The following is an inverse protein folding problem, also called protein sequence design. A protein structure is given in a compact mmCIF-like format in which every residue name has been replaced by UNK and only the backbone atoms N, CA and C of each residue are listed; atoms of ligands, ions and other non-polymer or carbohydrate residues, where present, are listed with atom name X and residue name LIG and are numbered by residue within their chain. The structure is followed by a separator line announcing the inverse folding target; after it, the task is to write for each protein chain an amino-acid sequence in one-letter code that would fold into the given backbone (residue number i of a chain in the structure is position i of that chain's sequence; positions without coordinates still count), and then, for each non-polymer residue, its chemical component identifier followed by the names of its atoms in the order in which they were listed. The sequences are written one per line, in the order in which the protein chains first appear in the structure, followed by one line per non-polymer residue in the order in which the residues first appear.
data_IF_963447593405
#
_entry.id   IF_963447593405
#
_cell.length_a   1.000
_cell.length_b   1.000
_cell.length_c   1.000
_cell.angle_alpha   90.00
_cell.angle_beta   90.00
_cell.angle_gamma   90.00
#
_symmetry.space_group_name_H-M   'P 1'
#
loop_
_entity.id
_entity.type
_entity.pdbx_description
1 polymer ?
#
# COMPACT_ATOMS: atom_id res chain seq x y z
N UNK A 1 26.75 -38.01 11.68
CA UNK A 1 26.00 -36.95 11.01
C UNK A 1 25.28 -36.59 11.66
N UNK A 2 25.06 -34.94 11.66
CA UNK A 2 24.05 -34.66 12.21
C UNK A 2 23.65 -33.50 11.00
N UNK A 3 22.24 -33.76 10.78
CA UNK A 3 21.51 -33.42 10.17
C UNK A 3 21.21 -31.98 10.52
N UNK A 4 21.58 -30.78 9.89
CA UNK A 4 21.19 -29.54 9.34
C UNK A 4 20.26 -28.98 9.00
N UNK A 5 18.78 -29.44 8.85
CA UNK A 5 18.17 -29.20 7.94
C UNK A 5 17.14 -28.00 8.72
N UNK A 6 17.28 -26.74 8.99
CA UNK A 6 16.18 -26.18 8.99
C UNK A 6 17.17 -24.94 8.80
N UNK A 7 15.43 -24.02 8.16
CA UNK A 7 15.35 -22.16 7.89
C UNK A 7 15.70 -21.63 6.90
N UNK A 8 15.37 -22.06 5.75
CA UNK A 8 15.57 -21.06 4.52
C UNK A 8 14.50 -19.66 5.33
N UNK A 9 15.31 -19.18 5.46
CA UNK A 9 15.37 -17.68 5.90
C UNK A 9 14.99 -17.10 5.33
N UNK A 10 13.55 -17.23 4.56
CA UNK A 10 13.08 -16.03 3.55
C UNK A 10 13.05 -14.81 4.04
N UNK A 11 13.53 -13.30 3.55
CA UNK A 11 13.43 -12.28 3.93
C UNK A 11 12.06 -11.99 4.08
N UNK A 12 11.90 -11.48 4.88
CA UNK A 12 10.25 -10.84 5.41
C UNK A 12 9.85 -9.82 4.31
N UNK A 13 8.23 -10.17 3.58
CA UNK A 13 7.81 -9.56 2.79
C UNK A 13 8.25 -7.96 3.24
N UNK A 14 7.67 -6.85 2.46
CA UNK A 14 7.25 -5.99 2.36
C UNK A 14 6.70 -5.67 3.73
N UNK A 15 5.14 -6.46 3.56
CA UNK A 15 3.90 -6.35 4.11
C UNK A 15 4.32 -6.83 5.63
N UNK A 16 4.78 -7.86 5.73
CA UNK A 16 5.70 -8.49 6.77
C UNK A 16 6.28 -7.41 7.88
N UNK A 17 7.60 -6.72 6.99
CA UNK A 17 8.03 -5.74 7.41
C UNK A 17 7.59 -4.29 8.23
N UNK A 18 6.87 -3.71 6.83
CA UNK A 18 5.29 -2.50 7.21
C UNK A 18 4.91 -2.98 8.87
N UNK A 19 4.41 -3.66 8.68
CA UNK A 19 3.41 -4.58 10.06
C UNK A 19 4.18 -4.45 11.13
N UNK A 20 5.63 -4.89 10.91
CA UNK A 20 6.01 -5.02 12.27
C UNK A 20 6.95 -4.01 12.57
N UNK A 21 7.22 -3.05 11.77
CA UNK A 21 7.74 -1.72 12.64
C UNK A 21 7.15 -0.38 12.22
N UNK A 22 5.86 -0.39 11.22
CA UNK A 22 4.62 0.72 11.50
C UNK A 22 3.72 0.66 12.36
N UNK A 23 3.16 -0.61 12.47
CA UNK A 23 2.10 -0.85 13.44
C UNK A 23 2.02 -0.74 14.78
N UNK A 24 2.30 0.01 15.46
CA UNK A 24 2.65 0.86 16.88
C UNK A 24 2.07 1.77 16.53
N UNK A 25 2.58 2.62 15.58
CA UNK A 25 2.29 3.59 15.26
C UNK A 25 0.97 4.44 14.97
N UNK A 26 0.53 5.55 15.35
CA UNK A 26 -0.42 6.51 14.87
C UNK A 26 -0.64 6.48 13.33
N UNK A 27 -1.93 6.24 12.87
CA UNK A 27 -2.48 6.17 11.95
C UNK A 27 -3.86 7.00 11.24
N UNK A 28 -3.82 7.35 10.61
CA UNK A 28 -5.26 7.17 9.64
C UNK A 28 -5.18 6.51 8.52
N UNK A 29 -6.50 6.01 8.27
CA UNK A 29 -6.80 5.26 7.32
C UNK A 29 -8.46 5.21 6.57
N UNK A 30 -8.53 4.26 5.40
CA UNK A 30 -9.72 4.47 4.39
C UNK A 30 -9.47 3.11 3.85
N UNK A 31 -10.81 2.45 3.35
CA UNK A 31 -10.64 1.04 2.52
C UNK A 31 -11.35 2.02 1.17
N UNK A 32 -11.23 1.35 -0.06
CA UNK A 32 -12.02 1.44 -1.12
C UNK A 32 -11.62 0.20 -1.69
N UNK A 33 -13.57 -0.05 -2.56
CA UNK A 33 -13.97 -1.20 -3.43
C UNK A 33 -13.80 -0.44 -4.98
N UNK A 34 -13.18 -1.63 -5.38
CA UNK A 34 -12.87 -1.60 -7.02
C UNK A 34 -13.62 -2.65 -7.38
N UNK A 35 -14.96 -2.87 -7.90
CA UNK A 35 -15.41 -3.87 -8.43
C UNK A 35 -15.31 -3.34 -10.10
N UNK A 36 -15.15 -4.74 -10.67
CA UNK A 36 -14.60 -4.86 -11.94
C UNK A 36 -13.20 -4.52 -12.68
N UNK A 37 -12.32 -4.31 -11.36
CA UNK A 37 -10.79 -4.36 -11.59
C UNK A 37 -10.04 -5.31 -10.71
N UNK A 38 -9.36 -5.92 -11.71
CA UNK A 38 -8.48 -6.64 -10.93
C UNK A 38 -7.46 -5.99 -10.30
N UNK A 39 -6.47 -6.36 -9.00
CA UNK A 39 -5.17 -5.91 -8.28
C UNK A 39 -4.80 -5.20 -9.24
N UNK A 40 -3.88 -6.28 -10.27
CA UNK A 40 -3.24 -5.16 -11.39
C UNK A 40 -3.22 -4.09 -12.01
N UNK A 41 -4.94 -3.71 -12.41
CA UNK A 41 -5.03 -2.49 -12.29
C UNK A 41 -5.24 -1.67 -11.72
N UNK A 42 -5.76 -1.80 -10.67
CA UNK A 42 -5.65 -0.95 -9.22
C UNK A 42 -4.27 -0.62 -9.08
N UNK A 43 -3.47 -1.25 -8.98
CA UNK A 43 -1.78 -1.79 -8.75
C UNK A 43 -1.57 -0.04 -9.97
N UNK A 44 -1.88 -0.36 -10.67
CA UNK A 44 -1.35 0.53 -11.83
C UNK A 44 -2.01 2.00 -11.53
N UNK A 45 -3.61 2.30 -10.95
CA UNK A 45 -3.71 3.37 -10.20
C UNK A 45 -3.07 4.10 -9.36
N UNK A 46 -2.95 3.19 -8.46
CA UNK A 46 -2.10 3.54 -7.35
C UNK A 46 -0.51 4.34 -7.28
N UNK A 47 0.16 3.45 -8.45
CA UNK A 47 1.37 3.82 -9.32
C UNK A 47 1.01 5.33 -9.69
N UNK A 48 -0.01 5.41 -10.37
CA UNK A 48 -0.13 6.78 -11.46
C UNK A 48 -0.72 7.90 -10.17
N UNK A 49 -1.34 7.69 -9.57
CA UNK A 49 -2.01 8.46 -8.13
C UNK A 49 -0.46 8.87 -7.33
N UNK A 50 0.47 8.22 -7.01
CA UNK A 50 1.76 8.04 -6.49
C UNK A 50 2.64 9.39 -7.32
N UNK A 51 2.61 8.86 -8.48
CA UNK A 51 3.67 9.39 -9.10
C UNK A 51 2.77 10.78 -9.72
N UNK A 52 1.88 10.72 -9.54
CA UNK A 52 0.95 12.70 -9.61
C UNK A 52 1.52 13.14 -8.35
N UNK A 53 1.72 12.75 -6.84
CA UNK A 53 1.51 12.92 -5.97
C UNK A 53 3.43 13.55 -5.56
N UNK A 54 4.07 13.36 -6.95
CA UNK A 54 5.34 14.03 -6.59
C UNK A 54 6.10 12.45 -5.56
N UNK A 55 5.46 11.01 -5.36
CA UNK A 55 6.06 10.37 -4.65
C UNK A 55 7.18 8.97 -4.91
N UNK A 56 7.86 8.76 -4.46
CA UNK A 56 8.99 7.60 -4.62
C UNK A 56 8.42 6.51 -3.48
N UNK A 57 8.06 5.03 -3.73
CA UNK A 57 7.69 4.25 -3.20
C UNK A 57 8.50 3.09 -3.59
N UNK A 58 8.17 1.95 -2.63
CA UNK A 58 8.96 0.71 -2.56
C UNK A 58 7.38 0.00 -2.80
N UNK A 59 7.80 -0.96 -3.90
CA UNK A 59 6.33 -1.81 -4.16
C UNK A 59 6.88 -3.53 -4.04
N UNK A 60 6.02 -4.45 -3.45
CA UNK A 60 6.26 -5.77 -3.70
C UNK A 60 4.70 -6.28 -4.26
N UNK A 61 4.94 -7.50 -5.16
CA UNK A 61 3.51 -8.41 -5.48
C UNK A 61 4.05 -9.66 -5.40
N UNK A 62 3.23 -10.15 -4.04
CA UNK A 62 2.65 -11.32 -4.07
C UNK A 62 1.64 -12.15 -4.79
N UNK A 63 1.95 -12.77 -5.55
CA UNK A 63 0.99 -14.01 -5.89
C UNK A 63 0.62 -15.11 -5.19
N UNK A 64 -0.88 -15.30 -5.25
CA UNK A 64 -1.86 -15.96 -4.57
C UNK A 64 -2.36 -17.12 -5.89
N UNK A 65 -3.04 -18.11 -5.07
CA UNK A 65 -3.93 -19.06 -5.30
C UNK A 65 -5.25 -18.35 -6.71
N UNK A 66 -5.11 -17.39 -6.11
CA UNK A 66 -6.34 -16.54 -6.57
C UNK A 66 -5.96 -14.45 -6.51
N UNK A 67 -5.57 -14.54 -7.45
CA UNK A 67 -4.92 -12.65 -7.20
C UNK A 67 -3.81 -12.50 -7.04
N UNK A 68 -3.20 -11.42 -6.82
CA UNK A 68 -2.06 -10.48 -6.53
C UNK A 68 -2.30 -10.01 -5.41
N UNK A 69 -1.26 -9.74 -3.91
CA UNK A 69 -1.40 -9.33 -3.44
C UNK A 69 -0.25 -7.85 -3.39
N UNK A 70 -0.89 -6.92 -3.26
CA UNK A 70 0.26 -5.52 -3.77
C UNK A 70 0.56 -4.85 -2.56
N UNK A 71 1.56 -4.66 -1.75
CA UNK A 71 1.98 -3.52 -0.96
C UNK A 71 2.84 -2.31 -1.19
N UNK A 72 2.40 -1.45 -1.14
CA UNK A 72 3.51 -0.18 -1.34
C UNK A 72 3.73 0.58 -0.38
N UNK A 73 5.22 0.95 0.08
CA UNK A 73 5.36 1.97 1.15
C UNK A 73 6.17 3.16 0.45
N UNK A 74 5.57 4.45 1.06
CA UNK A 74 6.13 5.64 0.31
C UNK A 74 6.49 6.60 1.83
N UNK A 75 7.54 6.97 1.44
CA UNK A 75 8.03 8.13 2.70
C UNK A 75 7.50 9.83 2.40
N UNK A 76 6.13 9.71 2.78
CA UNK A 76 5.57 11.43 2.32
C UNK A 76 6.79 12.72 2.84
N UNK A 77 7.08 12.69 3.99
CA UNK A 77 8.01 13.72 4.69
C UNK A 77 9.38 12.47 4.80
N UNK A 78 10.65 12.83 4.62
CA UNK A 78 12.15 12.55 4.68
C UNK A 78 12.41 12.81 6.05
N UNK A 79 12.36 13.83 6.46
CA UNK A 79 12.84 14.52 7.73
C UNK A 79 12.09 14.09 8.90
N UNK A 80 10.61 12.87 8.54
CA UNK A 80 9.61 12.83 9.63
C UNK A 80 8.99 11.70 9.21
N UNK A 81 8.51 10.34 10.37
CA UNK A 81 8.06 9.51 10.36
C UNK A 81 6.51 9.67 9.77
N UNK A 82 6.60 10.12 8.46
CA UNK A 82 5.09 10.09 7.92
C UNK A 82 5.05 9.21 6.75
N UNK A 83 4.30 7.60 6.56
CA UNK A 83 4.61 7.13 5.19
C UNK A 83 3.07 6.92 5.15
N UNK A 84 3.05 6.85 3.62
CA UNK A 84 2.17 6.49 3.23
C UNK A 84 2.39 4.40 2.88
N UNK A 85 1.33 4.07 3.66
CA UNK A 85 1.46 2.59 3.13
C UNK A 85 -0.54 1.99 2.60
N UNK A 86 0.10 1.46 1.47
CA UNK A 86 -1.41 0.88 0.77
C UNK A 86 -1.05 -0.66 0.29
N UNK A 87 -1.71 -1.50 0.78
CA UNK A 87 -2.42 -2.77 0.90
C UNK A 87 -3.32 -3.04 -0.52
N UNK A 88 -3.32 -4.01 -1.45
CA UNK A 88 -4.32 -4.41 -2.61
C UNK A 88 -4.67 -5.99 -2.28
N UNK A 89 -5.81 -6.01 -2.07
CA UNK A 89 -6.21 -7.45 -1.83
C UNK A 89 -6.94 -7.67 -2.56
N UNK A 90 -6.87 -8.57 -3.68
CA UNK A 90 -7.81 -9.68 -4.55
C UNK A 90 -7.88 -10.90 -4.24
N UNK A 91 -9.04 -11.57 -3.79
CA UNK A 91 -8.60 -13.16 -3.33
C UNK A 91 -9.64 -13.82 -4.26
N UNK A 92 -9.06 -13.20 -6.01
CA UNK A 92 -9.89 -13.43 -7.29
C UNK A 92 -11.27 -13.27 -7.34
N UNK A 93 -12.12 -12.48 -6.47
CA UNK A 93 -13.79 -12.13 -6.43
C UNK A 93 -13.84 -11.31 -7.40
N UNK A 94 -15.06 -10.89 -7.37
CA UNK A 94 -15.39 -9.59 -8.17
C UNK A 94 -14.72 -7.96 -7.68
N UNK A 95 -14.23 -7.97 -6.54
CA UNK A 95 -13.93 -6.86 -6.05
C UNK A 95 -12.29 -6.89 -5.32
N UNK A 96 -11.79 -5.87 -6.10
CA UNK A 96 -10.56 -5.54 -5.23
C UNK A 96 -10.76 -4.56 -4.58
N UNK A 97 -10.11 -4.94 -2.77
CA UNK A 97 -10.14 -3.64 -1.94
C UNK A 97 -8.54 -3.10 -1.74
N UNK A 98 -8.33 -2.24 -1.49
CA UNK A 98 -7.39 -1.07 -1.31
C UNK A 98 -7.75 -1.00 0.28
N UNK A 99 -6.70 -1.05 0.90
CA UNK A 99 -6.88 -0.53 2.24
C UNK A 99 -5.57 0.60 2.05
N UNK A 100 -5.66 2.11 2.97
CA UNK A 100 -4.05 2.73 2.27
C UNK A 100 -4.35 2.95 3.98
N UNK A 101 -3.17 3.73 4.73
CA UNK A 101 -2.71 3.96 6.05
C UNK A 101 -1.94 5.13 5.63
N UNK A 102 -2.08 6.42 6.28
CA UNK A 102 -1.15 7.49 6.45
C UNK A 102 -0.34 7.20 8.01
N UNK A 103 0.54 6.58 7.92
CA UNK A 103 1.33 6.24 9.41
C UNK A 103 2.11 7.58 9.66
N UNK A 104 1.90 8.08 11.09
CA UNK A 104 2.23 9.42 11.47
C UNK A 104 2.53 9.41 12.65
N UNK A 105 3.06 10.48 13.30
CA UNK A 105 3.44 11.14 14.67
C UNK A 105 2.10 12.23 14.70
N UNK A 106 1.87 12.14 16.30
CA UNK A 106 0.70 12.69 16.66
C UNK A 106 0.50 14.58 16.10
N UNK A 107 1.65 14.96 16.23
CA UNK A 107 1.80 16.58 15.71
C UNK A 107 1.45 16.43 14.51
N UNK A 108 1.78 15.27 13.17
CA UNK A 108 1.32 15.04 11.84
C UNK A 108 -0.13 14.32 11.58
N UNK A 109 -1.08 14.21 12.39
CA UNK A 109 -2.32 14.25 12.46
C UNK A 109 -3.45 14.64 11.66
N UNK A 110 -3.33 16.46 11.07
CA UNK A 110 -4.48 16.42 10.73
C UNK A 110 -3.83 16.71 9.20
N UNK A 111 -2.21 17.15 9.06
CA UNK A 111 -1.79 16.67 7.77
C UNK A 111 -2.15 15.25 7.22
N UNK A 112 -1.90 14.35 8.43
CA UNK A 112 -1.96 12.93 7.82
C UNK A 112 -3.72 12.58 6.90
N UNK A 113 -4.59 13.34 7.92
CA UNK A 113 -5.82 13.35 7.28
C UNK A 113 -6.42 14.04 5.70
N UNK A 114 -5.33 15.07 5.62
CA UNK A 114 -5.59 15.95 4.35
C UNK A 114 -4.87 15.14 3.72
N UNK A 115 -3.92 14.78 3.52
CA UNK A 115 -3.44 14.07 2.49
C UNK A 115 -4.04 12.74 2.00
N UNK A 116 -4.08 11.63 3.28
CA UNK A 116 -5.21 10.71 3.21
C UNK A 116 -6.53 11.00 1.96
N UNK A 117 -7.04 12.05 2.52
CA UNK A 117 -8.37 12.25 1.62
C UNK A 117 -7.94 12.52 0.19
N UNK A 118 -6.32 13.77 -0.50
CA UNK A 118 -6.43 13.39 -1.96
C UNK A 118 -5.59 12.62 -2.24
N UNK A 119 -5.04 11.53 -1.95
CA UNK A 119 -4.55 10.49 -2.10
C UNK A 119 -6.02 9.55 -2.30
N UNK A 120 -6.79 9.21 -1.39
CA UNK A 120 -7.57 8.80 -1.79
C UNK A 120 -8.54 9.11 -3.05
N UNK A 121 -9.05 10.30 -3.58
CA UNK A 121 -9.40 11.44 -4.20
C UNK A 121 -8.90 11.12 -5.47
N UNK A 122 -7.22 11.06 -5.76
CA UNK A 122 -6.87 10.93 -7.14
C UNK A 122 -6.65 9.83 -7.73
N UNK A 123 -7.05 8.88 -6.38
CA UNK A 123 -7.10 7.37 -6.80
C UNK A 123 -8.26 6.96 -7.27
N UNK A 124 -9.48 7.40 -7.20
CA UNK A 124 -11.19 7.55 -7.61
C UNK A 124 -11.30 8.52 -8.85
N UNK A 125 -10.41 9.33 -9.08
CA UNK A 125 -10.41 10.48 -10.12
C UNK A 125 -10.68 9.16 -11.38
N UNK A 126 -11.57 9.49 -12.47
CA UNK A 126 -11.40 8.59 -13.56
C UNK A 126 -10.20 8.84 -14.21
N UNK A 127 -9.74 8.10 -14.27
CA UNK A 127 -8.48 8.31 -15.35
C UNK A 127 -9.15 8.41 -17.26
N UNK A 128 -9.65 9.38 -17.44
CA UNK A 128 -9.30 10.01 -18.37
C UNK A 128 -8.33 10.49 -19.44
N UNK A 129 -7.34 8.98 -19.47
CA UNK A 129 -6.40 9.31 -20.62
C UNK A 129 -5.98 7.79 -21.18
N UNK A 130 -6.39 7.53 -21.83
CA UNK A 130 -6.24 6.49 -23.08
C UNK A 130 -5.63 7.52 -24.22
N UNK A 131 -4.64 7.09 -24.54
CA UNK A 131 -3.81 8.04 -25.19
C UNK A 131 -4.49 7.59 -26.98
#
# INVERSE_FOLDING_TARGET
MVSNADKSHNPPTLFDWVRQNLSSLDHVGSTLHFEGYNSNKVAELVRASLSRLGLTYREEAIPKERGTTYTFLSSIKTDRQVFLWVTINDDGGLITVVETRVVHTTEDSAFADEFLAEFTSTLQEPNTREP
#
